data_IF_986627628193
#
_entry.id   IF_986627628193
#
_cell.length_a   1.000
_cell.length_b   1.000
_cell.length_c   1.000
_cell.angle_alpha   90.00
_cell.angle_beta   90.00
_cell.angle_gamma   90.00
#
_symmetry.space_group_name_H-M   'P 1'
#
loop_
_entity.id
_entity.type
_entity.pdbx_description
1 polymer ?
#
# COMPACT_ATOMS: atom_id res chain seq x y z
N UNK A 1 44.09 37.16 -21.18
CA UNK A 1 42.74 35.96 -20.81
C UNK A 1 43.36 34.99 -19.77
N UNK A 2 43.26 35.42 -19.09
CA UNK A 2 44.29 34.30 -17.61
C UNK A 2 42.97 34.34 -15.92
N UNK A 3 41.87 34.84 -16.71
CA UNK A 3 41.27 34.73 -15.06
C UNK A 3 40.36 33.25 -14.94
N UNK A 4 39.72 32.71 -15.37
CA UNK A 4 39.02 31.85 -15.46
C UNK A 4 38.98 30.28 -14.97
N UNK A 5 40.55 30.06 -15.06
CA UNK A 5 41.79 29.10 -14.55
C UNK A 5 41.01 28.91 -12.96
N UNK A 6 41.55 30.19 -12.54
CA UNK A 6 41.41 29.78 -11.02
C UNK A 6 40.20 29.52 -10.38
N UNK A 7 39.17 29.97 -10.72
CA UNK A 7 37.92 30.02 -9.82
C UNK A 7 37.84 28.27 -10.20
N UNK A 8 37.38 27.86 -11.28
CA UNK A 8 37.56 26.57 -12.00
C UNK A 8 38.34 25.28 -11.08
N UNK A 9 39.27 25.89 -10.79
CA UNK A 9 40.29 24.46 -10.06
C UNK A 9 40.20 24.43 -7.98
N UNK A 10 39.66 25.70 -7.91
CA UNK A 10 38.98 25.87 -6.31
C UNK A 10 37.96 24.58 -6.18
N UNK A 11 37.13 25.11 -7.08
CA UNK A 11 36.03 24.69 -6.86
C UNK A 11 36.20 22.79 -6.91
N UNK A 12 36.76 22.51 -8.26
CA UNK A 12 37.11 21.55 -8.58
C UNK A 12 37.78 20.73 -7.00
N UNK A 13 38.74 21.50 -6.01
CA UNK A 13 39.35 20.73 -5.00
C UNK A 13 38.18 20.95 -3.93
N UNK A 14 37.33 21.69 -4.00
CA UNK A 14 36.16 21.83 -3.22
C UNK A 14 35.03 20.68 -2.87
N UNK A 15 34.86 20.62 -4.57
CA UNK A 15 33.79 18.82 -4.66
C UNK A 15 34.65 17.82 -4.19
N UNK A 16 35.83 18.19 -4.88
CA UNK A 16 36.64 16.50 -4.44
C UNK A 16 36.69 16.22 -2.76
N UNK A 17 37.57 17.37 -2.29
CA UNK A 17 37.19 17.27 -0.38
C UNK A 17 35.67 17.24 -0.17
N UNK A 18 34.58 17.28 -0.18
CA UNK A 18 33.60 16.83 0.20
C UNK A 18 33.13 15.66 -0.45
N UNK A 19 33.35 15.25 -1.98
CA UNK A 19 32.95 13.84 -2.37
C UNK A 19 33.74 12.76 -1.34
N UNK A 20 35.17 12.68 -1.18
CA UNK A 20 36.20 11.73 -0.51
C UNK A 20 35.78 11.98 0.62
N UNK A 21 36.08 13.19 1.53
CA UNK A 21 35.92 13.51 2.66
C UNK A 21 34.73 13.21 4.04
N UNK A 22 33.57 13.50 2.94
CA UNK A 22 32.33 13.87 3.40
C UNK A 22 31.20 12.46 2.50
N UNK A 23 31.13 11.91 1.92
CA UNK A 23 30.50 11.26 0.93
C UNK A 23 30.71 10.30 1.24
N UNK A 24 32.14 9.87 0.87
CA UNK A 24 32.67 8.22 0.74
C UNK A 24 33.23 8.18 1.90
N UNK A 25 33.72 9.12 2.60
CA UNK A 25 33.88 8.49 4.12
C UNK A 25 32.41 7.93 4.81
N UNK A 26 31.56 8.65 4.39
CA UNK A 26 30.13 8.40 5.58
C UNK A 26 29.62 6.79 4.33
N UNK A 27 29.94 6.48 3.28
CA UNK A 27 29.84 5.59 2.96
C UNK A 27 30.20 4.46 3.84
N UNK A 28 31.71 4.75 3.66
CA UNK A 28 32.70 3.59 4.36
C UNK A 28 31.96 3.41 5.73
N UNK A 29 32.04 4.21 6.34
CA UNK A 29 31.85 4.24 7.83
C UNK A 29 30.44 3.49 7.65
N UNK A 30 29.21 3.22 7.11
CA UNK A 30 28.29 2.81 7.09
C UNK A 30 28.47 1.30 6.45
N UNK A 31 29.64 1.27 5.51
CA UNK A 31 29.51 -0.39 5.28
C UNK A 31 30.18 -0.87 6.01
N UNK A 32 31.45 -0.62 7.04
CA UNK A 32 31.78 -0.71 8.00
C UNK A 32 31.41 -1.33 8.95
N UNK A 33 30.25 -0.65 9.38
CA UNK A 33 29.21 -1.18 10.46
C UNK A 33 28.38 -2.59 10.24
N UNK A 34 27.86 -2.49 8.50
CA UNK A 34 26.57 -3.38 8.17
C UNK A 34 27.33 -3.59 6.95
N UNK A 35 27.63 -4.63 6.26
CA UNK A 35 27.95 -4.64 4.83
C UNK A 35 26.70 -4.81 4.09
N UNK A 36 26.45 -4.51 3.15
CA UNK A 36 25.79 -4.16 1.85
C UNK A 36 24.69 -2.85 2.39
N UNK A 37 24.85 -2.61 3.47
CA UNK A 37 23.94 -1.47 4.07
C UNK A 37 23.53 -0.57 2.58
N UNK A 38 24.85 0.31 2.58
CA UNK A 38 24.28 1.18 1.40
C UNK A 38 23.60 0.83 -0.21
N UNK A 39 23.87 -0.55 -0.10
CA UNK A 39 23.13 -0.69 -1.43
C UNK A 39 21.80 -0.98 -1.06
N UNK A 40 21.16 -1.87 0.14
CA UNK A 40 20.35 -1.34 0.76
C UNK A 40 19.58 -0.05 0.97
N UNK A 41 19.84 0.32 1.47
CA UNK A 41 19.65 1.68 1.51
C UNK A 41 19.51 2.26 0.14
N UNK A 42 19.87 2.35 -0.53
CA UNK A 42 19.50 2.66 -1.77
C UNK A 42 18.75 2.03 -3.02
N UNK A 43 18.32 0.71 -2.32
CA UNK A 43 17.39 -0.52 -3.14
C UNK A 43 16.31 0.10 -2.50
N UNK A 44 15.68 0.58 -1.27
CA UNK A 44 14.74 1.25 -0.43
C UNK A 44 14.53 2.97 -0.48
N UNK A 45 15.17 3.69 -0.64
CA UNK A 45 14.94 4.72 -1.77
C UNK A 45 14.32 4.78 -2.99
N UNK A 46 15.15 3.79 -4.27
CA UNK A 46 14.23 3.61 -5.18
C UNK A 46 12.88 3.17 -4.88
N UNK A 47 12.14 2.42 -4.08
CA UNK A 47 11.23 1.37 -3.71
C UNK A 47 10.23 2.90 -3.50
N UNK A 48 11.09 3.21 -2.31
CA UNK A 48 9.79 4.71 -1.82
C UNK A 48 9.88 5.22 -2.90
N UNK A 49 10.51 5.55 -3.68
CA UNK A 49 10.41 6.64 -5.11
C UNK A 49 9.29 6.33 -5.96
N UNK A 50 8.91 5.00 -6.35
CA UNK A 50 8.08 4.25 -6.85
C UNK A 50 6.69 4.31 -6.05
N UNK A 51 6.71 3.87 -5.06
CA UNK A 51 5.69 4.08 -4.06
C UNK A 51 4.75 5.48 -3.95
N UNK A 52 5.93 6.41 -4.22
CA UNK A 52 5.48 8.10 -4.00
C UNK A 52 4.97 8.24 -5.47
N UNK A 53 5.51 7.83 -6.58
CA UNK A 53 4.86 7.97 -7.71
C UNK A 53 3.18 7.49 -8.19
N UNK A 54 3.11 6.34 -7.40
CA UNK A 54 2.29 4.98 -7.84
C UNK A 54 1.14 6.07 -6.68
N UNK A 55 1.38 6.64 -5.82
CA UNK A 55 0.03 7.45 -4.87
C UNK A 55 -0.30 8.52 -5.74
N UNK A 56 1.12 9.13 -6.12
CA UNK A 56 0.60 10.55 -6.92
C UNK A 56 -0.44 10.49 -8.41
N UNK A 57 0.04 8.90 -8.83
CA UNK A 57 -0.45 8.64 -10.25
C UNK A 57 -2.28 8.58 -9.61
N UNK A 58 -2.57 7.64 -8.59
CA UNK A 58 -3.75 6.96 -8.16
C UNK A 58 -4.42 8.46 -7.76
N UNK A 59 -3.79 9.44 -6.98
CA UNK A 59 -4.73 10.35 -6.45
C UNK A 59 -4.67 11.51 -7.48
N UNK A 60 -4.02 11.81 -8.38
CA UNK A 60 -4.19 12.47 -9.29
C UNK A 60 -5.41 11.80 -10.44
N UNK A 61 -5.44 11.02 -10.89
CA UNK A 61 -6.80 9.92 -11.51
C UNK A 61 -8.25 9.94 -10.27
N UNK A 62 -7.70 9.95 -9.12
CA UNK A 62 -9.31 10.37 -8.29
C UNK A 62 -9.81 11.54 -8.35
N UNK A 63 -9.07 12.65 -8.28
CA UNK A 63 -8.80 13.94 -8.26
C UNK A 63 -9.91 14.43 -9.94
N UNK A 64 -9.32 13.96 -11.17
CA UNK A 64 -9.85 14.48 -12.31
C UNK A 64 -11.16 14.03 -12.34
N UNK A 65 -11.13 12.06 -11.97
CA UNK A 65 -12.01 11.59 -12.37
C UNK A 65 -13.51 11.87 -10.60
N UNK A 66 -13.41 13.05 -10.13
CA UNK A 66 -14.14 13.07 -8.99
C UNK A 66 -14.63 12.07 -8.06
N UNK A 67 -13.79 11.52 -7.72
CA UNK A 67 -14.19 10.83 -6.93
C UNK A 67 -14.38 11.31 -5.69
N UNK A 68 -15.12 10.08 -4.40
CA UNK A 68 -15.29 10.68 -3.16
C UNK A 68 -14.14 11.20 -2.41
N UNK A 69 -14.01 12.61 -1.82
CA UNK A 69 -12.88 12.90 -0.70
C UNK A 69 -12.28 11.42 0.18
N UNK A 70 -13.13 10.76 0.52
CA UNK A 70 -12.74 9.91 1.38
C UNK A 70 -11.66 8.93 0.76
N UNK A 71 -12.42 8.23 -0.66
CA UNK A 71 -11.19 7.89 -1.32
C UNK A 71 -9.85 8.77 -1.75
N UNK A 72 -9.86 10.30 -2.47
CA UNK A 72 -8.56 10.71 -2.28
C UNK A 72 -7.51 10.70 -1.15
N UNK A 73 -8.24 10.63 0.40
CA UNK A 73 -7.56 10.89 1.60
C UNK A 73 -6.78 9.78 1.80
N UNK A 74 -7.81 8.84 1.48
CA UNK A 74 -6.47 7.15 1.52
C UNK A 74 -5.83 7.49 0.91
N UNK A 75 -5.92 7.84 -0.79
CA UNK A 75 -4.98 7.43 -1.57
C UNK A 75 -3.51 8.53 -1.70
N UNK A 76 -4.29 9.36 -0.78
CA UNK A 76 -2.85 10.55 -0.64
C UNK A 76 -1.58 9.76 0.22
N UNK A 77 -1.72 8.79 1.21
CA UNK A 77 -1.25 8.52 2.34
C UNK A 77 -0.34 7.10 1.59
N UNK A 78 1.03 7.76 1.96
CA UNK A 78 1.94 6.64 1.38
C UNK A 78 1.86 5.21 1.94
N UNK A 79 1.55 5.14 2.84
CA UNK A 79 1.11 3.87 3.53
C UNK A 79 0.39 3.47 2.94
N UNK A 80 -0.88 3.84 2.11
CA UNK A 80 -2.01 2.90 1.70
C UNK A 80 -1.32 2.51 0.09
N UNK A 81 -0.30 2.47 -0.14
CA UNK A 81 0.43 1.85 -1.41
C UNK A 81 1.45 0.66 -1.34
N UNK A 82 1.26 -0.19 -1.86
CA UNK A 82 2.41 -1.08 -1.79
C UNK A 82 3.93 -0.67 -2.80
N UNK A 83 5.26 -1.60 -2.14
CA UNK A 83 6.14 -1.35 -2.96
C UNK A 83 6.68 -0.60 -4.18
N UNK A 84 5.92 -1.18 -4.72
CA UNK A 84 5.77 -1.08 -6.23
C UNK A 84 7.36 -1.65 -7.03
N UNK A 85 7.62 -2.60 -6.31
CA UNK A 85 8.79 -3.52 -7.14
C UNK A 85 9.33 -3.93 -8.26
N UNK A 86 10.18 -3.72 -9.28
CA UNK A 86 10.11 -3.77 -10.25
C UNK A 86 10.95 -5.27 -10.55
N UNK A 87 10.19 -5.86 -11.07
CA UNK A 87 10.91 -7.37 -11.17
C UNK A 87 11.81 -7.63 -13.22
N UNK A 88 12.90 -7.41 -13.41
CA UNK A 88 13.50 -7.37 -14.22
C UNK A 88 13.37 -8.48 -15.08
N UNK A 89 13.00 -9.40 -14.72
CA UNK A 89 13.17 -10.86 -15.40
C UNK A 89 11.64 -10.90 -16.42
N UNK A 90 10.04 -10.42 -16.03
CA UNK A 90 9.35 -10.32 -16.58
C UNK A 90 8.67 -9.20 -16.66
N UNK A 91 9.09 -7.73 -16.79
CA UNK A 91 9.59 -6.43 -16.63
C UNK A 91 7.81 -6.04 -16.40
N UNK A 92 7.87 -6.34 -15.04
CA UNK A 92 6.34 -5.89 -14.04
C UNK A 92 6.98 -5.93 -13.06
N UNK A 93 6.21 -4.52 -12.26
CA UNK A 93 6.01 -4.51 -10.94
C UNK A 93 5.12 -5.15 -9.77
N UNK A 94 5.91 -5.42 -9.26
CA UNK A 94 4.61 -6.68 -8.00
C UNK A 94 4.14 -5.62 -7.34
N UNK A 95 3.20 -5.99 -7.27
CA UNK A 95 2.56 -5.84 -5.87
C UNK A 95 2.39 -6.74 -4.77
N UNK A 96 3.08 -5.88 -4.15
CA UNK A 96 2.97 -6.83 -2.83
C UNK A 96 1.66 -6.46 -1.19
N UNK A 97 1.92 -7.49 -0.92
CA UNK A 97 0.53 -7.49 0.67
C UNK A 97 1.27 -6.36 1.46
N UNK A 98 0.43 -5.55 1.72
CA UNK A 98 0.76 -5.26 3.20
C UNK A 98 -0.30 -6.19 4.09
N UNK A 99 0.58 -6.00 5.34
CA UNK A 99 -0.31 -7.08 5.97
C UNK A 99 -1.08 -6.35 7.08
N UNK A 100 -1.35 -5.33 7.23
CA UNK A 100 -2.14 -4.68 7.57
C UNK A 100 -3.95 -3.91 7.24
N UNK A 101 -3.34 -4.39 5.84
CA UNK A 101 -4.56 -3.72 5.11
C UNK A 101 -5.91 -4.83 4.92
N UNK A 102 -7.43 -4.39 4.89
CA UNK A 102 -8.00 -5.45 4.64
C UNK A 102 -8.24 -6.00 3.19
N UNK A 103 -8.54 -7.36 3.19
CA UNK A 103 -9.02 -8.07 2.08
C UNK A 103 -9.91 -6.84 1.03
N UNK A 104 -10.57 -6.02 1.84
CA UNK A 104 -11.47 -5.07 0.94
C UNK A 104 -10.97 -4.01 0.43
N UNK A 105 -10.04 -3.28 1.38
CA UNK A 105 -8.69 -1.98 0.78
C UNK A 105 -8.11 -2.92 -0.22
N UNK A 106 -7.78 -3.68 -0.41
CA UNK A 106 -6.99 -4.56 -1.32
C UNK A 106 -7.90 -4.60 -2.70
N UNK A 107 -9.31 -5.24 -2.72
CA UNK A 107 -10.05 -4.77 -3.67
C UNK A 107 -10.38 -3.34 -4.00
N UNK A 108 -10.49 -2.67 -3.31
CA UNK A 108 -10.75 -1.42 -3.73
C UNK A 108 -9.58 -0.89 -4.85
N UNK A 109 -7.95 -0.64 -3.79
CA UNK A 109 -7.18 -0.57 -5.11
C UNK A 109 -6.50 -1.26 -6.56
N UNK A 110 -7.24 -2.23 -6.37
CA UNK A 110 -7.51 -3.09 -7.66
C UNK A 110 -8.04 -2.73 -8.33
N UNK A 111 -9.33 -2.21 -8.03
CA UNK A 111 -10.83 -1.98 -9.11
C UNK A 111 -10.10 -0.50 -9.36
N UNK A 112 -9.51 0.07 -8.88
CA UNK A 112 -8.90 1.39 -9.44
C UNK A 112 -7.57 1.22 -9.87
N UNK A 113 -6.55 0.36 -9.69
CA UNK A 113 -5.84 0.25 -10.92
C UNK A 113 -6.09 -0.26 -12.15
N UNK A 114 -7.20 -0.92 -12.58
CA UNK A 114 -8.67 -1.78 -13.32
C UNK A 114 -8.83 -0.18 -14.27
N UNK A 115 -9.42 0.39 -13.59
CA UNK A 115 -9.74 2.03 -13.87
C UNK A 115 -8.68 2.48 -14.74
N UNK A 116 -8.03 2.78 -13.73
CA UNK A 116 -6.78 3.43 -14.78
C UNK A 116 -6.02 2.91 -15.70
N UNK A 117 -5.97 1.31 -16.00
CA UNK A 117 -5.67 0.58 -16.91
C UNK A 117 -6.41 1.16 -18.01
N UNK A 118 -8.17 0.91 -18.03
CA UNK A 118 -8.64 1.22 -18.63
C UNK A 118 -8.87 2.53 -19.69
N UNK A 119 -8.30 3.15 -18.63
CA UNK A 119 -8.48 4.64 -19.05
C UNK A 119 -7.59 5.11 -20.11
N UNK A 120 -6.20 4.34 -19.14
CA UNK A 120 -5.13 4.61 -20.19
C UNK A 120 -5.25 4.04 -21.72
N UNK A 121 -5.64 2.82 -21.73
CA UNK A 121 -6.03 2.26 -22.97
C UNK A 121 -7.11 3.15 -23.89
N UNK A 122 -7.49 3.96 -23.59
CA UNK A 122 -8.45 5.13 -24.25
C UNK A 122 -7.44 5.54 -25.02
N UNK A 123 -6.46 6.27 -24.21
CA UNK A 123 -5.17 7.22 -24.98
C UNK A 123 -3.87 6.62 -25.05
N UNK A 124 -3.42 6.19 -26.16
CA UNK A 124 -2.50 5.84 -27.15
C UNK A 124 -1.31 6.52 -26.48
N UNK A 125 -1.26 7.45 -25.79
CA UNK A 125 0.22 8.34 -25.19
C UNK A 125 0.37 8.13 -23.55
N UNK A 126 -1.07 7.94 -22.85
CA UNK A 126 -0.60 7.74 -22.14
C UNK A 126 -0.48 6.11 -21.56
N UNK A 127 -0.90 5.18 -22.43
CA UNK A 127 -0.79 3.44 -22.23
C UNK A 127 0.71 3.36 -22.78
N UNK A 128 1.38 4.10 -23.31
CA UNK A 128 2.81 3.82 -23.46
C UNK A 128 3.91 4.12 -22.30
N UNK A 129 3.34 4.80 -21.56
CA UNK A 129 3.91 5.33 -20.64
C UNK A 129 3.75 4.22 -19.10
N UNK A 130 2.44 4.11 -19.03
CA UNK A 130 1.88 2.82 -18.17
C UNK A 130 2.93 2.22 -17.72
N UNK A 131 2.89 1.61 -16.21
CA UNK A 131 3.79 1.09 -15.65
C UNK A 131 2.55 -0.57 -15.83
N UNK A 132 3.13 -1.81 -16.33
CA UNK A 132 2.27 -2.89 -15.77
C UNK A 132 2.30 -3.33 -14.46
N UNK A 133 1.42 -3.11 -13.56
CA UNK A 133 1.60 -4.24 -12.41
C UNK A 133 0.91 -5.41 -12.67
N UNK A 134 1.46 -6.63 -11.63
CA UNK A 134 1.31 -7.55 -11.81
C UNK A 134 0.98 -8.35 -9.89
N UNK A 135 -0.09 -8.92 -9.74
CA UNK A 135 -0.02 -9.60 -8.18
C UNK A 135 0.62 -10.88 -8.60
N UNK A 136 1.60 -11.25 -7.57
CA UNK A 136 2.11 -12.69 -7.27
C UNK A 136 0.54 -13.14 -7.20
N UNK A 137 0.76 -15.03 -7.48
CA UNK A 137 -0.39 -15.75 -6.94
C UNK A 137 0.24 -16.49 -5.68
N UNK A 138 1.37 -16.21 -5.21
CA UNK A 138 1.57 -16.02 -3.80
C UNK A 138 1.81 -15.16 -3.09
N UNK A 139 1.07 -14.27 -1.98
CA UNK A 139 1.11 -13.22 -1.29
C UNK A 139 2.28 -12.88 -1.19
N UNK A 140 2.95 -11.80 -1.79
CA UNK A 140 4.70 -11.42 -0.95
C UNK A 140 5.09 -10.23 0.24
N UNK A 141 4.86 -10.38 1.52
CA UNK A 141 4.74 -9.13 2.05
C UNK A 141 5.53 -8.05 1.79
N UNK A 142 5.24 -6.89 1.60
CA UNK A 142 5.48 -5.71 1.79
C UNK A 142 6.89 -5.73 3.02
N UNK A 143 8.04 -5.07 1.90
CA UNK A 143 9.26 -4.71 3.20
C UNK A 143 8.66 -3.56 4.35
N UNK A 144 7.19 -2.43 3.71
CA UNK A 144 6.98 -1.71 4.66
C UNK A 144 6.03 -2.19 5.62
N UNK A 145 6.23 -2.11 7.29
CA UNK A 145 5.52 -2.68 7.94
C UNK A 145 4.69 -1.92 8.33
N UNK A 146 4.99 -0.57 8.55
CA UNK A 146 4.65 0.83 9.38
C UNK A 146 3.32 1.02 8.61
N UNK A 147 1.99 0.70 9.30
CA UNK A 147 0.68 0.91 9.15
C UNK A 147 0.54 2.91 9.06
N UNK A 148 -0.39 3.19 8.16
CA UNK A 148 -0.64 4.75 8.12
C UNK A 148 -1.64 5.10 9.41
N UNK A 149 -1.12 6.29 9.65
CA UNK A 149 -2.35 6.71 10.83
C UNK A 149 -3.57 6.98 10.19
N UNK A 150 -4.47 7.75 11.04
CA UNK A 150 -5.56 8.31 10.67
C UNK A 150 -6.84 7.84 9.28
N UNK A 151 -6.30 6.98 8.70
CA UNK A 151 -7.29 5.94 7.64
C UNK A 151 -8.24 5.63 8.43
N UNK A 152 -9.22 5.41 7.60
CA UNK A 152 -10.81 4.91 7.80
C UNK A 152 -10.62 3.50 8.23
N UNK A 153 -11.40 2.83 9.23
CA UNK A 153 -11.27 1.65 10.44
C UNK A 153 -11.61 0.17 9.37
N UNK A 154 -12.54 0.61 8.25
CA UNK A 154 -12.34 -0.12 7.17
C UNK A 154 -11.32 -0.20 6.41
N UNK A 155 -10.12 0.59 6.59
CA UNK A 155 -8.79 0.23 5.51
C UNK A 155 -8.49 -1.22 6.35
N UNK A 156 -8.18 -1.01 7.76
CA UNK A 156 -6.94 -1.95 8.32
C UNK A 156 -8.11 -3.46 8.36
N UNK A 157 -7.39 -4.43 7.87
CA UNK A 157 -7.83 -5.98 8.28
C UNK A 157 -7.68 -5.89 9.99
N UNK A 158 -8.85 -6.73 10.33
CA UNK A 158 -9.94 -7.11 11.50
C UNK A 158 -8.48 -8.04 12.73
N UNK A 159 -8.51 -8.57 11.86
CA UNK A 159 -7.45 -9.98 12.50
C UNK A 159 -6.19 -9.10 12.72
N UNK A 160 -5.79 -7.96 11.99
CA UNK A 160 -4.61 -7.17 12.39
C UNK A 160 -4.72 -6.09 13.18
N UNK A 161 -6.23 -5.55 13.18
CA UNK A 161 -6.30 -4.74 14.40
C UNK A 161 -6.69 -5.13 15.87
N UNK A 162 -6.92 -6.35 15.72
CA UNK A 162 -7.29 -7.19 17.00
C UNK A 162 -5.87 -7.71 17.55
N UNK A 163 -4.74 -7.75 16.87
CA UNK A 163 -3.36 -8.09 17.12
C UNK A 163 -2.82 -6.92 17.82
N UNK A 164 -2.67 -5.48 17.37
CA UNK A 164 -2.61 -4.23 18.20
C UNK A 164 -2.65 -4.18 19.60
N UNK A 165 -2.20 -3.42 20.76
CA UNK A 165 -2.39 -2.95 21.79
C UNK A 165 -3.50 -2.35 21.97
N UNK A 166 -4.09 -2.01 22.90
CA UNK A 166 -5.43 -0.86 22.98
C UNK A 166 -4.95 0.61 23.14
N UNK A 167 -3.55 1.12 23.26
CA UNK A 167 -2.62 2.21 22.85
C UNK A 167 -3.06 2.52 21.20
N UNK A 168 -2.67 1.77 20.76
CA UNK A 168 -2.63 1.27 19.09
C UNK A 168 -3.77 1.33 18.51
N UNK A 169 -4.80 0.58 18.59
CA UNK A 169 -6.15 0.64 18.27
C UNK A 169 -6.71 1.68 18.44
N UNK A 170 -6.47 2.69 19.76
CA UNK A 170 -6.62 3.95 19.65
C UNK A 170 -6.50 5.29 18.67
N UNK A 171 -4.94 4.67 18.41
CA UNK A 171 -4.40 6.17 17.28
C UNK A 171 -3.67 5.35 16.52
N UNK A 172 -4.12 4.65 15.42
CA UNK A 172 -3.54 4.06 14.88
C UNK A 172 -4.74 4.14 13.15
N UNK A 173 -5.89 3.91 13.78
CA UNK A 173 -6.98 4.05 12.74
C UNK A 173 -7.99 4.86 13.25
N UNK A 174 -8.55 5.48 12.29
CA UNK A 174 -9.58 6.92 12.67
C UNK A 174 -11.12 5.76 12.96
N UNK A 175 -11.36 5.29 14.04
CA UNK A 175 -12.78 5.20 14.37
C UNK A 175 -13.79 5.76 14.79
N UNK A 176 -13.87 6.67 13.80
CA UNK A 176 -15.12 7.60 13.46
C UNK A 176 -15.51 7.71 12.16
N UNK A 177 -14.85 7.06 11.14
CA UNK A 177 -15.21 6.98 9.79
C UNK A 177 -14.95 5.76 8.88
N UNK A 178 -16.04 5.37 8.25
CA UNK A 178 -15.55 4.12 7.10
C UNK A 178 -15.75 4.33 5.42
N UNK A 179 -14.71 4.29 4.86
CA UNK A 179 -14.82 4.89 3.29
C UNK A 179 -15.27 3.70 2.28
N UNK A 180 -14.83 2.47 2.53
CA UNK A 180 -15.52 1.48 1.54
C UNK A 180 -16.64 1.48 1.32
N UNK A 181 -17.38 0.82 0.16
CA UNK A 181 -18.43 -0.03 0.06
C UNK A 181 -18.57 -1.56 0.85
N UNK A 182 -19.34 -2.19 0.98
CA UNK A 182 -19.02 -3.61 2.15
C UNK A 182 -18.31 -4.39 0.80
N UNK A 183 -18.53 -4.26 -0.14
CA UNK A 183 -18.23 -5.16 -1.56
C UNK A 183 -17.34 -3.93 -2.27
N UNK A 184 -16.28 -3.76 -2.41
CA UNK A 184 -15.43 -2.30 -2.72
C UNK A 184 -15.23 -3.43 -4.64
N UNK A 185 -15.55 -4.06 -4.61
CA UNK A 185 -15.64 -4.43 -6.29
C UNK A 185 -16.62 -3.94 -6.97
N UNK A 186 -17.46 -3.27 -6.57
CA UNK A 186 -18.32 -2.35 -6.66
C UNK A 186 -18.45 -0.86 -6.73
N UNK A 187 -17.20 -0.35 -6.79
CA UNK A 187 -16.59 0.62 -6.51
C UNK A 187 -16.07 1.22 -7.53
N UNK A 188 -16.13 2.64 -8.22
CA UNK A 188 -15.32 2.56 -9.16
C UNK A 188 -15.89 2.60 -10.54
N UNK A 189 -17.05 2.18 -10.51
CA UNK A 189 -17.70 1.69 -11.58
C UNK A 189 -18.04 3.15 -12.85
N UNK A 190 -18.31 2.81 -14.11
CA UNK A 190 -18.65 3.63 -14.67
C UNK A 190 -19.77 4.26 -14.45
N UNK A 191 -20.08 5.90 -14.77
CA UNK A 191 -21.42 6.81 -14.21
C UNK A 191 -22.48 6.20 -14.46
N UNK A 192 -22.44 5.05 -15.68
CA UNK A 192 -24.30 5.07 -15.53
C UNK A 192 -24.44 3.67 -14.48
N UNK A 193 -23.41 2.85 -14.21
CA UNK A 193 -23.28 1.95 -13.09
C UNK A 193 -22.61 1.98 -12.17
N UNK A 194 -22.34 3.22 -11.65
CA UNK A 194 -21.73 3.56 -10.56
C UNK A 194 -22.85 3.68 -9.25
N UNK A 195 -22.46 2.90 -7.76
CA UNK A 195 -23.23 2.32 -6.97
C UNK A 195 -23.44 3.84 -6.42
N UNK A 196 -25.12 4.41 -6.43
CA UNK A 196 -25.94 5.35 -5.62
C UNK A 196 -25.20 6.07 -4.93
N UNK A 197 -24.74 4.83 -3.79
CA UNK A 197 -23.97 5.50 -2.38
C UNK A 197 -22.44 5.90 -2.12
N UNK A 198 -21.55 5.80 -3.67
CA UNK A 198 -20.44 6.64 -3.38
C UNK A 198 -20.89 7.88 -3.41
N UNK A 199 -22.23 8.58 -4.15
CA UNK A 199 -22.52 9.88 -4.32
C UNK A 199 -22.84 10.09 -2.67
N UNK A 200 -22.81 9.45 -1.69
CA UNK A 200 -23.18 10.23 -0.23
C UNK A 200 -22.10 10.83 0.21
N UNK A 201 -22.51 12.00 0.99
CA UNK A 201 -21.46 12.83 1.84
C UNK A 201 -20.59 11.55 2.84
N UNK A 202 -19.64 11.73 3.31
CA UNK A 202 -19.36 10.87 4.08
C UNK A 202 -19.36 10.55 5.54
N UNK A 203 -20.29 11.79 6.23
CA UNK A 203 -20.59 11.59 7.32
C UNK A 203 -21.95 10.27 7.00
N UNK A 204 -22.82 10.32 5.71
CA UNK A 204 -24.51 10.16 5.73
C UNK A 204 -23.66 8.45 5.25
N UNK A 205 -22.70 8.01 4.18
CA UNK A 205 -21.83 7.00 4.24
C UNK A 205 -21.69 5.86 5.28
N UNK A 206 -20.94 7.10 6.34
CA UNK A 206 -20.14 6.25 7.58
C UNK A 206 -21.49 5.87 8.38
N UNK A 207 -22.52 6.87 8.62
CA UNK A 207 -23.72 6.31 9.00
C UNK A 207 -24.62 4.80 8.47
N UNK A 208 -24.93 5.06 7.28
CA UNK A 208 -24.96 4.02 6.37
C UNK A 208 -24.86 2.58 6.37
N UNK A 209 -22.83 2.50 6.80
CA UNK A 209 -22.23 1.10 6.80
C UNK A 209 -21.95 0.87 8.12
N UNK A 210 -21.83 1.73 8.61
CA UNK A 210 -20.74 1.66 10.54
C UNK A 210 -21.05 0.12 10.94
N UNK A 211 -22.40 0.13 11.23
CA UNK A 211 -22.94 -1.55 11.72
C UNK A 211 -22.43 -2.70 11.03
N UNK A 212 -22.27 -2.48 10.01
CA UNK A 212 -21.86 -3.25 9.09
C UNK A 212 -20.04 -3.39 8.84
N UNK A 213 -19.59 -2.69 8.59
CA UNK A 213 -18.27 -2.84 8.61
C UNK A 213 -17.39 -2.99 10.07
N UNK A 214 -17.80 -2.30 11.32
CA UNK A 214 -17.08 -2.06 12.09
C UNK A 214 -17.39 -3.20 13.01
N UNK A 215 -18.47 -4.30 12.88
CA UNK A 215 -18.75 -5.19 13.69
C UNK A 215 -17.72 -6.34 13.95
N UNK A 216 -16.48 -6.65 12.53
CA UNK A 216 -15.24 -7.48 12.76
C UNK A 216 -13.99 -6.86 13.74
N UNK A 217 -14.69 -5.38 14.42
CA UNK A 217 -13.73 -4.72 14.76
C UNK A 217 -13.95 -4.77 16.64
N UNK A 218 -15.31 -5.28 16.78
CA UNK A 218 -15.59 -4.95 18.05
C UNK A 218 -16.13 -3.89 18.55
N UNK A 219 -16.01 -3.35 17.65
CA UNK A 219 -16.53 -1.61 17.74
C UNK A 219 -18.07 -0.89 18.30
N UNK A 220 -19.15 -2.39 18.03
CA UNK A 220 -20.88 -1.69 17.97
C UNK A 220 -20.76 -1.71 19.61
N UNK A 221 -21.26 -0.90 20.29
CA UNK A 221 -21.06 -0.72 21.53
C UNK A 221 -22.07 -1.74 22.54
N UNK A 222 -21.87 -2.36 23.10
CA UNK A 222 -22.19 -3.67 24.32
C UNK A 222 -24.14 -2.94 24.71
N UNK A 223 -24.37 -1.62 24.53
CA UNK A 223 -26.05 -1.26 24.60
C UNK A 223 -26.45 -1.28 23.60
N UNK A 224 -27.16 -2.66 23.18
CA UNK A 224 -28.41 -2.59 22.51
C UNK A 224 -28.42 -4.26 22.73
N UNK A 225 -28.79 -4.46 23.85
CA UNK A 225 -29.60 -5.13 25.09
C UNK A 225 -29.97 -5.84 26.14
N UNK A 226 -29.96 -4.76 26.84
CA UNK A 226 -30.65 -5.08 28.34
C UNK A 226 -32.16 -4.92 27.91
N UNK A 227 -33.05 -5.77 27.19
CA UNK A 227 -33.97 -6.20 27.41
C UNK A 227 -34.43 -7.67 27.64
N UNK A 228 -34.46 -8.49 29.13
CA UNK A 228 -34.72 -9.08 29.56
C UNK A 228 -36.13 -9.18 29.11
N UNK A 229 -36.82 -10.08 28.28
CA UNK A 229 -37.97 -10.99 28.76
C UNK A 229 -37.95 -12.25 27.49
N UNK A 230 -37.72 -13.47 28.37
CA UNK A 230 -37.41 -14.80 27.90
C UNK A 230 -39.30 -15.30 27.34
N UNK A 231 -39.14 -16.10 26.87
CA UNK A 231 -40.29 -16.37 26.15
C UNK A 231 -40.02 -17.71 25.44
N UNK A 232 -40.04 -18.93 25.01
CA UNK A 232 -40.42 -19.95 24.36
C UNK A 232 -40.85 -20.51 23.14
N UNK A 233 -40.37 -21.57 22.70
CA UNK A 233 -40.70 -22.41 21.95
C UNK A 233 -40.97 -22.61 20.19
N UNK A 234 -40.43 -23.61 19.44
CA UNK A 234 -40.11 -24.33 18.68
C UNK A 234 -41.32 -25.11 17.96
N UNK A 235 -41.75 -25.90 17.08
CA UNK A 235 -40.77 -26.70 16.38
C UNK A 235 -40.91 -26.56 14.87
N UNK A 236 -39.89 -27.45 14.10
CA UNK A 236 -39.91 -28.27 13.02
C UNK A 236 -40.20 -28.03 11.46
N UNK A 237 -39.42 -28.72 10.72
CA UNK A 237 -39.62 -28.72 9.18
C UNK A 237 -38.45 -29.68 8.34
N UNK A 238 -38.31 -30.84 8.62
CA UNK A 238 -37.14 -31.49 8.09
C UNK A 238 -37.14 -32.00 7.05
N UNK A 239 -36.35 -31.98 6.26
CA UNK A 239 -36.12 -33.38 4.83
C UNK A 239 -34.91 -33.28 4.63
N UNK A 240 -34.44 -34.83 4.90
CA UNK A 240 -33.19 -35.25 4.25
C UNK A 240 -32.91 -35.66 3.23
N UNK A 241 -31.77 -35.92 2.24
CA UNK A 241 -31.15 -36.96 1.55
C UNK A 241 -31.51 -37.04 -0.03
N UNK A 242 -30.64 -37.47 -1.01
CA UNK A 242 -30.13 -38.22 -1.60
C UNK A 242 -29.43 -37.36 -2.67
N UNK A 243 -28.11 -38.09 -2.77
CA UNK A 243 -26.94 -39.10 -2.72
C UNK A 243 -26.91 -40.03 -4.02
N UNK A 244 -26.00 -39.47 -4.84
CA UNK A 244 -25.10 -40.65 -5.58
C UNK A 244 -24.14 -39.86 -6.60
N UNK A 245 -23.02 -40.23 -6.73
CA UNK A 245 -21.97 -40.72 -7.42
C UNK A 245 -21.84 -40.87 -8.81
N UNK A 246 -21.19 -40.45 -9.84
CA UNK A 246 -20.58 -41.26 -10.88
C UNK A 246 -19.56 -40.52 -11.60
N UNK A 247 -18.59 -41.07 -11.84
CA UNK A 247 -17.08 -41.00 -12.13
C UNK A 247 -16.91 -40.55 -13.81
N UNK A 248 -16.17 -40.00 -14.09
CA UNK A 248 -16.43 -39.89 -15.77
C UNK A 248 -14.72 -39.17 -15.89
N UNK A 249 -13.71 -39.85 -15.75
CA UNK A 249 -12.02 -39.10 -16.25
C UNK A 249 -11.87 -39.57 -17.51
N UNK A 250 -11.32 -38.64 -18.49
CA UNK A 250 -11.22 -38.31 -19.72
C UNK A 250 -9.94 -37.88 -20.36
N UNK A 251 -8.95 -38.11 -20.01
CA UNK A 251 -7.75 -37.22 -20.11
C UNK A 251 -7.45 -37.05 -21.81
N UNK A 252 -7.86 -35.91 -22.43
CA UNK A 252 -6.62 -35.94 -24.12
C UNK A 252 -5.84 -35.73 -24.21
N UNK A 253 -5.04 -36.18 -24.87
CA UNK A 253 -3.64 -36.43 -25.12
C UNK A 253 -3.44 -35.32 -26.23
N UNK A 254 -3.22 -34.71 -25.73
CA UNK A 254 -2.69 -33.42 -26.99
C UNK A 254 -1.31 -32.44 -25.75
N UNK A 255 -0.55 -33.19 -25.24
CA UNK A 255 0.67 -32.64 -24.41
C UNK A 255 1.31 -32.05 -25.59
N UNK A 256 0.90 -30.25 -25.16
CA UNK A 256 2.11 -29.35 -25.38
C UNK A 256 3.10 -29.60 -24.64
N UNK A 257 4.53 -29.13 -25.12
CA UNK A 257 5.74 -29.50 -24.17
C UNK A 257 5.41 -29.07 -22.63
N UNK A 258 5.90 -29.94 -21.79
CA UNK A 258 5.91 -29.39 -20.42
C UNK A 258 7.35 -28.47 -19.93
N UNK A 259 7.28 -27.19 -20.58
CA UNK A 259 8.51 -26.08 -20.25
C UNK A 259 7.59 -24.72 -20.09
N UNK A 260 6.44 -24.78 -19.15
CA UNK A 260 6.04 -23.85 -18.31
C UNK A 260 6.34 -23.75 -17.14
N UNK A 261 7.17 -23.31 -15.86
CA UNK A 261 6.83 -23.07 -15.04
C UNK A 261 5.63 -22.12 -15.06
N UNK A 262 4.53 -22.11 -13.64
CA UNK A 262 2.88 -22.09 -13.69
C UNK A 262 3.63 -20.16 -13.77
N UNK A 263 3.09 -19.75 -14.11
CA UNK A 263 2.96 -18.27 -14.16
C UNK A 263 3.11 -17.37 -12.80
N UNK A 264 4.18 -16.59 -12.20
CA UNK A 264 4.46 -16.57 -10.93
C UNK A 264 3.41 -15.92 -10.25
N UNK A 265 2.40 -14.66 -11.94
CA UNK A 265 1.70 -13.44 -11.37
C UNK A 265 0.37 -14.23 -11.89
N UNK A 266 -0.88 -13.08 -11.79
CA UNK A 266 -1.88 -13.53 -12.34
C UNK A 266 -1.82 -12.23 -13.71
N UNK A 267 -2.54 -12.02 -14.35
CA UNK A 267 -2.78 -11.33 -15.63
C UNK A 267 -3.05 -10.02 -15.11
N UNK A 268 -2.42 -8.69 -15.51
CA UNK A 268 -2.72 -7.27 -15.34
C UNK A 268 -4.75 -7.29 -14.83
N UNK A 269 -4.95 -6.73 -13.61
CA UNK A 269 -6.16 -6.70 -13.65
C UNK A 269 -6.88 -8.17 -12.93
N UNK A 270 -6.19 -9.49 -12.81
CA UNK A 270 -6.56 -10.22 -12.03
C UNK A 270 -6.28 -10.87 -10.84
N UNK A 271 -6.79 -11.03 -10.29
CA UNK A 271 -6.50 -11.48 -9.00
C UNK A 271 -7.01 -13.04 -8.10
N UNK A 272 -7.58 -13.78 -8.79
CA UNK A 272 -8.20 -14.65 -8.91
C UNK A 272 -9.18 -14.32 -7.60
N UNK A 273 -9.33 -15.87 -7.14
CA UNK A 273 -10.27 -15.49 -5.45
C UNK A 273 -9.45 -15.25 -4.20
N UNK A 274 -8.13 -14.81 -4.62
CA UNK A 274 -7.40 -14.28 -3.38
C UNK A 274 -7.96 -13.27 -2.40
N UNK A 275 -9.22 -12.52 -2.93
CA UNK A 275 -9.61 -11.60 -2.10
C UNK A 275 -11.10 -12.08 -1.50
N UNK A 276 -11.55 -13.21 -2.53
CA UNK A 276 -13.17 -13.25 -2.70
C UNK A 276 -13.90 -14.36 -1.14
N UNK A 277 -12.85 -14.80 -0.37
CA UNK A 277 -13.36 -15.47 0.92
C UNK A 277 -13.92 -14.35 1.76
N UNK A 278 -14.69 -14.07 1.85
CA UNK A 278 -15.31 -14.18 3.58
C UNK A 278 -15.73 -15.00 4.68
N UNK A 279 -15.10 -15.61 4.67
CA UNK A 279 -15.18 -16.04 6.03
C UNK A 279 -13.52 -16.69 6.78
N UNK A 280 -13.10 -15.89 7.93
CA UNK A 280 -12.37 -16.70 8.58
C UNK A 280 -12.25 -17.97 8.78
N UNK A 281 -10.97 -18.38 8.57
CA UNK A 281 -11.30 -19.80 9.27
C UNK A 281 -9.46 -19.64 9.76
N UNK A 282 -9.35 -19.66 11.31
CA UNK A 282 -8.73 -19.41 11.88
C UNK A 282 -7.37 -20.79 12.06
N UNK A 283 -6.24 -20.26 11.43
CA UNK A 283 -5.64 -21.33 11.65
C UNK A 283 -4.33 -20.84 12.05
N UNK A 284 -4.41 -20.76 14.17
CA UNK A 284 -3.49 -20.66 14.84
C UNK A 284 -2.08 -20.85 14.48
N UNK A 285 -1.15 -20.04 13.91
CA UNK A 285 0.64 -19.83 14.36
C UNK A 285 0.78 -19.45 15.46
N UNK A 286 1.01 -20.22 16.57
CA UNK A 286 2.42 -20.01 17.88
C UNK A 286 3.86 -20.10 17.34
N UNK A 287 3.96 -18.43 17.42
CA UNK A 287 5.26 -17.91 17.14
C UNK A 287 5.67 -17.08 18.09
N UNK A 288 6.00 -17.38 18.91
CA UNK A 288 6.53 -16.43 20.26
C UNK A 288 7.54 -16.09 19.66
N UNK A 289 7.56 -14.43 19.78
CA UNK A 289 8.90 -13.79 19.63
C UNK A 289 9.22 -12.94 20.57
N UNK A 290 10.72 -13.18 21.00
CA UNK A 290 11.74 -12.27 21.58
C UNK A 290 12.05 -10.94 21.48
N UNK A 291 11.97 -10.29 22.61
CA UNK A 291 11.67 -8.51 22.69
C UNK A 291 13.30 -8.49 22.80
N UNK A 292 14.04 -7.90 22.27
CA UNK A 292 15.08 -7.22 22.61
C UNK A 292 15.18 -5.61 22.14
N UNK A 293 14.69 -5.01 23.55
CA UNK A 293 14.16 -3.28 23.50
C UNK A 293 15.98 -2.84 23.54
N UNK A 294 16.05 -1.94 23.08
CA UNK A 294 16.82 -0.92 23.03
C UNK A 294 16.33 0.26 22.68
N UNK A 295 15.75 1.18 23.85
CA UNK A 295 15.68 2.19 23.60
C UNK A 295 17.11 2.80 23.78
N UNK A 296 16.89 3.99 22.46
CA UNK A 296 17.82 5.05 22.53
C UNK A 296 17.90 6.21 21.80
N UNK A 297 17.07 7.57 21.90
CA UNK A 297 17.50 8.72 20.98
C UNK A 297 16.65 8.86 19.93
N UNK A 298 16.21 10.00 20.02
CA UNK A 298 15.37 10.82 18.92
C UNK A 298 16.31 11.52 18.83
N UNK A 299 16.62 11.71 17.30
CA UNK A 299 17.67 13.06 17.14
C UNK A 299 16.66 13.05 15.50
N UNK A 300 15.86 14.53 15.75
CA UNK A 300 15.14 15.02 15.10
C UNK A 300 15.59 16.05 13.75
N UNK A 301 15.86 15.42 12.54
CA UNK A 301 16.34 16.22 11.63
C UNK A 301 15.31 16.73 10.50
N UNK A 302 15.11 17.79 10.84
CA UNK A 302 14.32 18.61 9.74
C UNK A 302 14.87 19.03 8.46
N UNK A 303 14.49 18.20 7.24
CA UNK A 303 14.77 18.26 6.36
C UNK A 303 14.42 19.48 5.36
N UNK A 304 15.66 20.81 5.83
CA UNK A 304 15.20 22.25 5.20
C UNK A 304 15.42 21.70 3.69
N UNK A 305 14.71 21.39 2.71
CA UNK A 305 14.63 21.72 1.47
C UNK A 305 14.93 23.27 0.77
N UNK A 306 16.54 23.58 0.67
CA UNK A 306 16.53 24.12 0.46
C UNK A 306 16.68 24.40 -1.22
N UNK A 307 15.87 25.05 -1.92
CA UNK A 307 15.57 25.34 -2.89
C UNK A 307 16.62 26.28 -3.86
N UNK A 308 17.96 25.85 -4.55
CA UNK A 308 18.68 26.96 -5.28
C UNK A 308 18.20 27.99 -5.94
N UNK A 309 17.90 28.99 -5.70
CA UNK A 309 17.55 29.92 -6.65
C UNK A 309 19.07 30.93 -7.35
N UNK A 310 19.15 30.96 -8.45
CA UNK A 310 20.15 31.93 -8.85
C UNK A 310 20.12 33.14 -8.53
N UNK A 311 20.81 33.73 -7.56
CA UNK A 311 21.12 35.21 -7.96
C UNK A 311 22.38 35.53 -7.12
N UNK A 312 23.22 35.80 -8.31
CA UNK A 312 24.20 36.82 -8.02
C UNK A 312 24.24 37.81 -7.75
N UNK A 313 24.89 38.41 -6.55
CA UNK A 313 25.01 39.94 -6.53
C UNK A 313 26.05 39.66 -5.43
N UNK A 314 27.52 40.36 -5.53
CA UNK A 314 28.35 41.09 -4.78
C UNK A 314 28.66 40.92 -3.21
N UNK A 315 30.37 40.69 -3.40
CA UNK A 315 31.11 41.62 -2.54
C UNK A 315 31.32 41.18 -0.89
N UNK A 316 32.04 40.41 0.17
CA UNK A 316 33.12 41.35 0.22
C UNK A 316 34.19 40.66 0.94
N UNK A 317 35.13 41.16 0.72
CA UNK A 317 36.65 40.46 0.94
C UNK A 317 37.41 40.17 2.14
N UNK A 318 37.12 38.95 2.78
CA UNK A 318 37.81 38.74 4.03
C UNK A 318 39.28 37.47 4.01
N UNK A 319 40.09 38.57 4.50
CA UNK A 319 41.87 38.39 4.47
C UNK A 319 42.19 37.56 5.69
N UNK A 320 42.52 36.48 5.43
CA UNK A 320 43.25 35.34 6.13
C UNK A 320 44.61 35.63 6.30
N UNK A 321 44.91 35.80 7.59
CA UNK A 321 46.70 36.28 7.82
C UNK A 321 47.14 34.73 8.22
N UNK A 322 48.38 34.93 7.71
CA UNK A 322 49.46 33.32 7.76
C UNK A 322 48.78 32.19 8.96
#
# INVERSE_FOLDING_TARGET
MTCHSISTTSLLIQAYNHFVHFVQHAKYQKEKKQEGKNAQDATNKRISKNRERLRDAQKEFAILNKFPQRYVDILSHIGAHSDDKHDERKNVYKIKTLVYCSKNASKFIRALDIAMKNAAEQDPSSNQKRRVHQLPRQPVISTFTAAPKRLPIDFYDPSWYHKLVPAQQKTIPDTHNVAFLPDASQSLLPKKQRHPDEKLTDRSFTRKYWDILVEPYGLLGEDSSDDSDDEEASPEGMAKSTGNNSEGEGHDLDDESPDESPDEYFEEGEAGDLYDDFVEDDEEGDDEEEYNANEGDEDDDEDQDEQYGDSFENTEDVHMQD
#
